data_IF_393650680768
#
_entry.id   IF_393650680768
#
_cell.length_a   1.000
_cell.length_b   1.000
_cell.length_c   1.000
_cell.angle_alpha   90.00
_cell.angle_beta   90.00
_cell.angle_gamma   90.00
#
_symmetry.space_group_name_H-M   'P 1'
#
loop_
_entity.id
_entity.type
_entity.pdbx_description
1 polymer ?
#
# COMPACT_ATOMS: atom_id res chain seq x y z
N UNK A 1 15.95 -31.81 2.61
CA UNK A 1 16.95 -30.42 3.07
C UNK A 1 15.98 -29.82 4.05
N UNK A 2 16.56 -29.34 5.40
CA UNK A 2 15.49 -28.68 6.39
C UNK A 2 15.26 -27.10 5.72
N UNK A 3 14.51 -26.80 5.40
CA UNK A 3 13.74 -25.33 5.24
C UNK A 3 13.79 -24.81 6.70
N UNK A 4 15.07 -24.47 7.54
CA UNK A 4 14.75 -23.41 8.51
C UNK A 4 13.24 -22.24 8.37
N UNK A 5 12.47 -22.78 8.81
CA UNK A 5 11.41 -22.16 9.27
C UNK A 5 11.70 -20.98 9.72
N UNK A 6 12.07 -19.46 8.97
CA UNK A 6 12.28 -18.66 10.00
C UNK A 6 10.79 -18.18 10.56
N UNK A 7 11.21 -17.57 11.73
CA UNK A 7 10.02 -17.51 12.40
C UNK A 7 9.07 -16.30 12.25
N UNK A 8 8.33 -16.48 10.95
CA UNK A 8 7.63 -15.24 10.83
C UNK A 8 7.20 -14.37 12.27
N UNK A 9 7.10 -13.15 12.40
CA UNK A 9 6.17 -12.97 12.95
C UNK A 9 5.12 -12.03 12.69
N UNK A 10 3.83 -12.52 13.24
CA UNK A 10 2.69 -11.85 12.96
C UNK A 10 1.98 -11.23 14.14
N UNK A 11 0.95 -10.00 13.65
CA UNK A 11 0.41 -9.26 14.52
C UNK A 11 -0.58 -8.01 14.13
N UNK A 12 -2.25 -8.10 14.95
CA UNK A 12 -2.89 -7.40 13.98
C UNK A 12 -3.11 -6.10 14.66
N UNK A 13 -4.19 -5.53 14.16
CA UNK A 13 -3.97 -4.15 13.89
C UNK A 13 -5.77 -3.68 13.24
N UNK A 14 -5.71 -2.71 13.87
CA UNK A 14 -7.59 -2.15 14.09
C UNK A 14 -7.14 -0.88 13.24
N UNK A 15 -8.05 -0.17 12.78
CA UNK A 15 -8.22 1.10 12.40
C UNK A 15 -7.58 2.14 13.22
N UNK A 16 -7.36 2.12 14.53
CA UNK A 16 -7.29 3.17 15.60
C UNK A 16 -5.62 2.68 15.34
N UNK A 17 -4.98 1.32 15.71
CA UNK A 17 -3.44 1.46 15.81
C UNK A 17 -2.46 1.30 14.51
N UNK A 18 -3.25 1.14 13.18
CA UNK A 18 -2.84 0.48 11.77
C UNK A 18 -1.90 1.72 11.76
N UNK A 19 -2.86 2.83 11.27
CA UNK A 19 -1.40 3.67 10.61
C UNK A 19 -0.40 4.23 11.94
N UNK A 20 -0.36 4.40 13.25
CA UNK A 20 0.83 4.73 13.76
C UNK A 20 1.97 3.66 13.48
N UNK A 21 1.39 2.47 13.43
CA UNK A 21 2.68 1.40 13.24
C UNK A 21 3.26 1.29 11.42
N UNK A 22 2.06 1.41 10.62
CA UNK A 22 2.18 1.67 8.99
C UNK A 22 3.39 2.84 9.17
N UNK A 23 2.88 3.96 9.87
CA UNK A 23 4.16 5.10 9.46
C UNK A 23 5.67 5.15 10.02
N UNK A 24 5.68 3.81 10.60
CA UNK A 24 6.96 3.81 11.58
C UNK A 24 7.63 2.58 10.95
N UNK A 25 6.63 2.18 10.21
CA UNK A 25 7.59 0.78 9.03
C UNK A 25 7.97 1.47 7.93
N UNK A 26 6.67 2.43 7.14
CA UNK A 26 7.74 3.42 6.68
C UNK A 26 8.62 4.00 6.76
N UNK A 27 9.02 4.69 7.77
CA UNK A 27 9.91 5.77 8.16
C UNK A 27 11.56 4.56 8.12
N UNK A 28 11.12 3.19 7.70
CA UNK A 28 12.45 2.45 7.86
C UNK A 28 12.70 2.30 6.80
N UNK A 29 11.56 2.27 5.70
CA UNK A 29 11.37 1.42 4.35
C UNK A 29 12.36 2.20 3.30
N UNK A 30 13.33 1.69 2.76
CA UNK A 30 14.29 2.29 2.41
C UNK A 30 14.60 1.86 1.04
N UNK A 31 14.21 0.93 -0.07
CA UNK A 31 14.20 0.79 -1.17
C UNK A 31 12.66 0.53 -2.12
N UNK A 32 11.74 -0.21 -1.21
CA UNK A 32 10.56 0.06 -2.23
C UNK A 32 9.68 -0.09 -1.65
N UNK A 33 8.39 0.82 -1.83
CA UNK A 33 7.06 0.88 -1.43
C UNK A 33 5.91 0.24 -2.36
N UNK A 34 5.72 -0.70 -2.19
CA UNK A 34 4.19 -1.13 -2.75
C UNK A 34 2.94 -1.03 -2.03
N UNK A 35 1.84 -0.22 -2.30
CA UNK A 35 0.45 -0.44 -1.84
C UNK A 35 -0.32 -0.40 -3.08
N UNK A 36 -1.45 -1.53 -2.30
CA UNK A 36 -2.43 -2.07 -3.35
C UNK A 36 -3.84 -1.58 -2.37
N UNK A 37 -4.76 -0.37 -3.20
CA UNK A 37 -5.83 -0.07 -2.39
C UNK A 37 -6.86 0.45 -3.30
N UNK A 38 -7.86 0.17 -3.22
CA UNK A 38 -8.96 0.05 -4.51
C UNK A 38 -9.12 1.56 -4.59
N UNK A 39 -9.43 2.64 -3.47
CA UNK A 39 -10.29 4.22 -3.77
C UNK A 39 -8.98 4.78 -3.44
N UNK A 40 -8.42 6.18 -3.45
CA UNK A 40 -7.65 6.68 -2.93
C UNK A 40 -8.37 8.24 -2.77
N UNK A 41 -7.96 8.90 -1.83
CA UNK A 41 -8.65 9.88 -1.64
C UNK A 41 -7.76 11.07 -0.94
N UNK A 42 -8.13 12.60 -1.26
CA UNK A 42 -7.16 13.62 -0.90
C UNK A 42 -7.05 13.52 0.74
N UNK A 43 -8.32 13.15 1.55
CA UNK A 43 -8.15 13.21 3.40
C UNK A 43 -6.88 12.46 3.29
N UNK A 44 -7.11 11.18 3.23
CA UNK A 44 -6.03 10.10 3.41
C UNK A 44 -5.05 10.37 3.01
N UNK A 45 -4.56 11.03 1.91
CA UNK A 45 -3.62 11.04 1.16
C UNK A 45 -2.52 12.57 1.85
N UNK A 46 -3.04 13.45 2.39
CA UNK A 46 -2.86 14.48 2.88
C UNK A 46 -2.06 14.54 4.70
N UNK A 47 -2.68 12.82 4.84
CA UNK A 47 -1.87 12.80 5.78
C UNK A 47 -0.41 11.47 5.83
N UNK A 48 -0.45 11.16 4.52
CA UNK A 48 0.22 10.33 4.12
C UNK A 48 1.49 10.84 3.40
N UNK A 49 0.98 12.70 2.69
CA UNK A 49 1.92 12.93 2.18
C UNK A 49 2.90 13.34 2.83
N UNK A 50 3.69 13.78 4.31
CA UNK A 50 4.46 13.56 4.67
C UNK A 50 5.86 13.07 4.74
N UNK A 51 5.04 11.67 4.81
CA UNK A 51 6.11 10.64 4.92
C UNK A 51 5.98 9.93 3.29
N UNK A 52 5.66 10.15 2.57
CA UNK A 52 5.86 9.74 1.13
C UNK A 52 6.63 10.63 0.36
N UNK A 53 6.50 12.08 0.69
CA UNK A 53 7.55 12.79 0.00
C UNK A 53 9.02 12.61 0.68
N UNK A 54 9.19 12.29 2.06
CA UNK A 54 10.35 12.09 2.55
C UNK A 54 10.98 10.38 2.07
N UNK A 55 10.27 9.57 1.34
CA UNK A 55 10.67 8.45 0.98
C UNK A 55 11.08 8.78 -0.42
N UNK A 56 10.34 9.34 -0.90
CA UNK A 56 10.46 10.12 -2.55
C UNK A 56 12.26 10.50 -2.25
N UNK A 57 12.40 11.79 -1.29
CA UNK A 57 13.13 12.33 -1.12
C UNK A 57 14.97 11.52 -0.68
N UNK A 58 14.84 10.32 -0.15
CA UNK A 58 16.00 8.79 -0.12
C UNK A 58 15.64 8.08 -1.51
N UNK A 59 15.18 8.20 -2.46
CA UNK A 59 15.32 7.31 -3.60
C UNK A 59 14.64 6.12 -3.46
N UNK A 60 13.47 6.24 -2.35
CA UNK A 60 12.41 4.72 -2.12
C UNK A 60 11.56 5.05 -3.83
N UNK A 61 11.56 3.80 -4.04
CA UNK A 61 10.43 3.31 -5.37
C UNK A 61 8.84 3.40 -4.59
N UNK A 62 8.60 4.17 -5.28
CA UNK A 62 6.60 4.04 -4.75
C UNK A 62 6.22 3.20 -5.58
N UNK A 63 5.13 2.44 -5.51
CA UNK A 63 3.96 2.10 -6.28
C UNK A 63 2.91 1.76 -5.55
N UNK A 64 1.58 2.48 -6.39
CA UNK A 64 0.27 2.30 -5.71
C UNK A 64 -0.41 1.77 -7.17
N UNK A 65 -1.21 0.85 -6.63
CA UNK A 65 -2.22 0.01 -7.25
C UNK A 65 -3.32 0.36 -6.78
N UNK A 66 -4.05 1.00 -7.94
CA UNK A 66 -5.69 1.55 -7.14
C UNK A 66 -6.59 1.31 -8.09
N UNK A 67 -7.68 1.03 -7.96
CA UNK A 67 -8.95 0.77 -9.00
C UNK A 67 -9.13 2.00 -10.14
N UNK A 68 -9.11 1.94 -11.40
CA UNK A 68 -9.01 3.00 -12.63
C UNK A 68 -10.39 3.87 -11.68
N UNK A 69 -10.01 4.87 -11.80
CA UNK A 69 -11.34 5.87 -11.56
C UNK A 69 -12.52 6.30 -12.05
N UNK A 70 -12.27 5.35 -13.42
CA UNK A 70 -13.73 5.71 -14.43
C UNK A 70 -14.72 4.42 -14.14
N UNK A 71 -14.18 3.88 -12.83
CA UNK A 71 -15.15 2.20 -12.58
C UNK A 71 -15.77 2.89 -10.97
N UNK A 72 -15.47 3.92 -10.81
CA UNK A 72 -15.85 4.84 -9.45
C UNK A 72 -17.21 5.48 -9.54
N UNK A 73 -18.25 5.67 -8.22
CA UNK A 73 -19.49 6.34 -8.35
C UNK A 73 -19.21 7.26 -8.53
N UNK A 74 -19.81 8.30 -9.33
CA UNK A 74 -20.25 9.58 -9.67
C UNK A 74 -19.40 10.44 -8.59
N UNK A 75 -18.71 11.37 -8.61
CA UNK A 75 -18.11 12.44 -8.03
C UNK A 75 -16.48 11.90 -7.02
N UNK A 76 -16.18 10.73 -6.86
CA UNK A 76 -15.31 10.23 -6.56
C UNK A 76 -14.21 10.17 -7.55
N UNK A 77 -14.82 9.93 -8.80
CA UNK A 77 -13.85 9.68 -9.67
C UNK A 77 -12.62 11.07 -9.88
N UNK A 78 -13.01 12.56 -10.62
CA UNK A 78 -12.29 13.57 -9.90
C UNK A 78 -11.50 13.83 -9.04
N UNK A 79 -11.80 13.30 -7.88
CA UNK A 79 -10.96 13.11 -6.63
C UNK A 79 -9.94 12.50 -6.81
N UNK A 80 -10.25 11.22 -7.56
CA UNK A 80 -9.53 10.05 -7.29
C UNK A 80 -8.13 10.65 -8.28
N UNK A 81 -8.53 10.56 -9.59
CA UNK A 81 -7.79 11.20 -10.52
C UNK A 81 -6.89 12.53 -10.01
N UNK A 82 -7.26 13.69 -9.61
CA UNK A 82 -6.44 14.44 -9.18
C UNK A 82 -5.35 14.00 -8.48
N UNK A 83 -5.77 13.19 -7.23
CA UNK A 83 -4.41 12.96 -6.19
C UNK A 83 -3.61 11.49 -7.45
N UNK A 84 -4.11 10.87 -8.02
CA UNK A 84 -3.21 9.83 -9.17
C UNK A 84 -2.94 11.06 -10.06
N UNK A 85 -2.93 11.64 -10.35
CA UNK A 85 -2.20 13.02 -11.47
C UNK A 85 -0.48 13.27 -10.59
N UNK A 86 -1.38 14.23 -8.98
CA UNK A 86 -0.75 14.27 -8.13
C UNK A 86 0.69 13.14 -7.47
N UNK A 87 0.51 11.75 -7.24
CA UNK A 87 1.09 11.28 -6.90
C UNK A 87 2.50 10.75 -8.34
N UNK A 88 1.91 10.82 -9.81
CA UNK A 88 2.72 10.52 -10.66
C UNK A 88 3.65 11.84 -11.07
N UNK A 89 2.76 12.96 -10.94
CA UNK A 89 4.05 14.47 -10.85
C UNK A 89 5.39 14.43 -9.75
N UNK A 90 4.54 13.86 -8.49
CA UNK A 90 5.99 13.76 -7.30
C UNK A 90 6.79 12.53 -7.80
N UNK A 91 6.73 11.43 -8.75
CA UNK A 91 7.20 10.06 -8.77
C UNK A 91 7.35 8.72 -8.83
N UNK A 92 5.66 8.73 -8.59
CA UNK A 92 5.29 7.76 -7.54
C UNK A 92 4.72 6.96 -8.75
N UNK A 93 4.51 5.74 -8.91
CA UNK A 93 4.31 5.01 -10.31
C UNK A 93 2.64 4.25 -9.57
N UNK A 94 1.57 4.60 -10.68
CA UNK A 94 0.43 4.44 -10.80
C UNK A 94 0.09 3.56 -11.14
N UNK A 95 -0.40 2.06 -11.03
CA UNK A 95 -1.32 1.77 -11.99
C UNK A 95 -2.29 0.68 -11.32
N UNK A 96 -2.72 1.74 -12.71
CA UNK A 96 -4.50 1.51 -12.47
C UNK A 96 -5.07 0.04 -12.98
N UNK A 97 -6.20 -0.44 -12.06
CA UNK A 97 -6.31 -1.78 -12.02
C UNK A 97 -8.00 -1.99 -12.40
N UNK A 98 -8.02 -2.66 -13.81
CA UNK A 98 -9.54 -2.57 -14.31
C UNK A 98 -9.98 -3.93 -13.38
N UNK A 99 -11.35 -4.29 -13.40
CA UNK A 99 -12.49 -5.06 -13.37
C UNK A 99 -12.67 -5.24 -11.83
N UNK A 100 -13.04 -4.84 -10.78
CA UNK A 100 -13.67 -5.03 -9.22
C UNK A 100 -12.43 -5.01 -8.74
N UNK A 101 -11.31 -4.31 -8.80
CA UNK A 101 -9.94 -4.73 -7.92
C UNK A 101 -10.57 -4.49 -6.71
N UNK A 102 -10.07 -5.23 -5.49
CA UNK A 102 -10.76 -4.46 -3.85
C UNK A 102 -9.46 -5.20 -3.24
N UNK A 103 -7.96 -5.57 -3.20
CA UNK A 103 -7.46 -6.14 -2.71
C UNK A 103 -6.58 -4.75 -1.67
N UNK A 104 -6.19 -5.19 -0.35
CA UNK A 104 -5.51 -4.28 0.55
C UNK A 104 -4.59 -4.89 0.94
N UNK A 105 -3.21 -4.23 0.71
CA UNK A 105 -2.01 -4.36 1.13
C UNK A 105 -0.97 -3.52 0.90
N UNK A 106 0.33 -3.62 1.28
CA UNK A 106 1.41 -2.89 1.25
C UNK A 106 2.57 -3.77 1.80
N UNK A 107 3.31 -3.71 0.87
CA UNK A 107 5.27 -4.72 0.40
C UNK A 107 5.47 -3.75 0.98
N UNK A 108 6.65 -3.37 1.88
CA UNK A 108 7.93 -2.47 2.47
C UNK A 108 9.08 -3.61 1.96
N UNK A 109 9.96 -2.97 0.71
CA UNK A 109 11.21 -3.73 0.95
C UNK A 109 11.59 -5.10 0.99
N UNK A 110 10.57 -5.72 0.25
CA UNK A 110 10.11 -6.97 0.00
C UNK A 110 10.24 -7.96 1.81
N UNK A 111 10.07 -7.58 2.54
CA UNK A 111 10.71 -7.66 4.04
C UNK A 111 8.89 -7.87 4.81
N UNK A 112 8.28 -6.50 4.77
CA UNK A 112 7.10 -6.15 5.57
C UNK A 112 5.89 -6.21 4.67
N UNK A 113 5.05 -7.37 5.08
CA UNK A 113 3.36 -7.36 3.92
C UNK A 113 2.47 -7.12 4.69
N UNK A 114 1.82 -6.12 4.70
CA UNK A 114 0.43 -5.50 5.39
C UNK A 114 -0.56 -5.94 4.93
N UNK A 115 -1.80 -6.56 5.15
CA UNK A 115 -2.75 -7.37 4.28
C UNK A 115 -3.79 -7.10 5.20
N UNK A 116 -5.08 -6.69 4.72
CA UNK A 116 -6.33 -6.91 5.50
C UNK A 116 -7.66 -5.86 4.46
N UNK A 117 -8.50 -5.69 5.68
CA UNK A 117 -9.93 -4.97 5.09
C UNK A 117 -9.79 -3.30 5.31
N UNK A 118 -8.67 -2.87 5.35
CA UNK A 118 -8.46 -1.36 5.70
C UNK A 118 -8.34 -0.82 4.38
N UNK A 119 -8.54 0.17 3.79
CA UNK A 119 -8.19 0.73 2.20
C UNK A 119 -7.11 1.53 2.70
N UNK A 120 -6.06 1.70 2.93
CA UNK A 120 -4.70 2.36 3.08
C UNK A 120 -4.43 3.74 2.95
N UNK A 121 -5.18 3.95 1.12
CA UNK A 121 -5.06 5.34 0.54
C UNK A 121 -6.64 5.75 0.90
N UNK A 122 -7.44 5.48 1.41
CA UNK A 122 -8.57 6.07 1.69
C UNK A 122 -9.68 5.74 2.60
N UNK A 123 -9.33 5.14 3.87
CA UNK A 123 -10.23 4.62 5.13
C UNK A 123 -10.70 6.28 5.76
N UNK A 124 -11.53 6.04 6.28
CA UNK A 124 -12.07 7.61 7.49
C UNK A 124 -12.61 6.60 8.57
N UNK A 125 -13.74 6.11 8.46
CA UNK A 125 -14.70 5.68 9.60
C UNK A 125 -15.13 4.61 9.36
N UNK A 126 -14.47 3.38 9.00
CA UNK A 126 -14.93 2.00 9.06
C UNK A 126 -13.96 1.71 10.71
N UNK A 127 -14.75 -0.14 10.83
CA UNK A 127 -14.14 -1.19 11.71
C UNK A 127 -12.91 -1.97 10.91
N UNK A 128 -11.61 -2.28 11.16
CA UNK A 128 -11.15 -2.85 10.36
C UNK A 128 -10.40 -3.31 11.00
N UNK A 129 -9.57 -4.91 10.05
CA UNK A 129 -8.36 -5.72 10.54
C UNK A 129 -7.42 -4.94 9.25
N UNK A 130 -6.09 -5.43 10.29
CA UNK A 130 -4.77 -5.63 9.17
C UNK A 130 -4.23 -6.30 10.10
N UNK A 131 -2.78 -7.23 9.64
CA UNK A 131 -2.07 -8.03 9.99
C UNK A 131 -1.08 -7.66 9.30
N UNK A 132 0.03 -7.39 9.65
CA UNK A 132 1.50 -7.03 9.61
C UNK A 132 2.06 -8.60 10.14
N UNK A 133 3.04 -9.06 8.94
CA UNK A 133 3.93 -10.19 8.79
C UNK A 133 5.24 -9.72 8.48
N UNK A 134 6.37 -9.56 9.21
CA UNK A 134 7.59 -8.93 9.29
C UNK A 134 8.44 -10.72 8.90
N UNK A 135 9.01 -10.44 7.48
CA UNK A 135 9.46 -11.99 6.78
C UNK A 135 9.38 -11.76 5.73
N UNK A 136 10.55 -11.75 4.86
CA UNK A 136 11.17 -11.61 3.38
C UNK A 136 10.33 -13.22 2.81
N UNK A 137 10.19 -14.30 3.45
CA UNK A 137 9.28 -15.42 2.32
C UNK A 137 7.66 -14.88 2.32
N UNK A 138 7.37 -14.89 3.42
CA UNK A 138 5.85 -14.19 3.23
C UNK A 138 5.50 -13.06 2.33
N UNK A 139 6.53 -12.00 2.36
CA UNK A 139 6.04 -10.77 1.37
C UNK A 139 6.81 -11.23 -0.02
N UNK A 140 7.40 -12.07 -0.31
CA UNK A 140 7.97 -12.44 -1.56
C UNK A 140 7.16 -13.35 -2.20
N UNK A 141 6.02 -14.35 -1.44
CA UNK A 141 5.10 -15.12 -1.59
C UNK A 141 4.02 -14.51 -2.16
N UNK A 142 3.95 -13.74 -1.52
CA UNK A 142 2.35 -12.74 -1.84
C UNK A 142 3.08 -11.61 -3.31
N UNK A 143 3.89 -11.20 -3.09
CA UNK A 143 4.65 -10.72 -4.03
C UNK A 143 4.36 -11.69 -5.79
N UNK A 144 4.75 -12.73 -5.61
CA UNK A 144 4.76 -13.67 -6.73
C UNK A 144 2.91 -14.11 -7.22
N UNK A 145 2.54 -14.06 -6.19
CA UNK A 145 1.06 -14.70 -5.97
C UNK A 145 0.41 -13.45 -6.70
N UNK A 146 0.67 -11.91 -6.55
CA UNK A 146 0.80 -11.09 -7.64
C UNK A 146 0.92 -10.63 -8.86
N UNK A 147 1.97 -11.85 -8.92
CA UNK A 147 2.77 -11.38 -10.15
C UNK A 147 3.16 -9.33 -10.25
N UNK A 148 4.00 -8.99 -9.60
CA UNK A 148 4.27 -7.95 -9.02
C UNK A 148 5.15 -7.73 -10.51
N UNK A 149 6.27 -8.27 -10.28
CA UNK A 149 7.27 -8.43 -11.16
C UNK A 149 6.95 -8.21 -13.03
N UNK A 150 5.76 -8.51 -13.20
CA UNK A 150 5.38 -7.90 -14.79
C UNK A 150 5.39 -6.68 -14.99
N UNK A 151 5.00 -5.78 -13.77
CA UNK A 151 4.10 -4.39 -13.85
C UNK A 151 5.30 -3.69 -12.94
N UNK A 152 6.34 -3.81 -12.33
CA UNK A 152 7.67 -3.17 -11.22
C UNK A 152 8.77 -3.52 -11.27
#
# INVERSE_FOLDING_TARGET
MDRSNALNTSSLFDEATFYKKFLKDLAYCSHELIIESPYITSGRMKTLWPTLKKLLGRGVKIYFLTRDPREHELGMEYQSEDEIRYCEELGIQVLLCAGNHHRKLAILDRKVLWEGSLNILSQAHSREIMRRIEGKEMALQMFNFLRLDNFI
#
